data_IF_029432727479
#
_entry.id   IF_029432727479
#
_cell.length_a   1.000
_cell.length_b   1.000
_cell.length_c   1.000
_cell.angle_alpha   90.00
_cell.angle_beta   90.00
_cell.angle_gamma   90.00
#
_symmetry.space_group_name_H-M   'P 1'
#
loop_
_entity.id
_entity.type
_entity.pdbx_description
1 polymer ?
#
# COMPACT_ATOMS: atom_id res chain seq x y z
N UNK A 1 -3.51 -4.36 0.66
CA UNK A 1 -4.02 -3.51 1.31
C UNK A 1 -5.32 -3.25 2.18
N UNK A 2 -5.61 -3.21 3.29
CA UNK A 2 -7.09 -3.18 3.80
C UNK A 2 -7.38 -1.89 4.21
N UNK A 3 -9.04 -1.99 4.57
CA UNK A 3 -9.67 -0.68 4.82
C UNK A 3 -10.31 -1.41 6.00
N UNK A 4 -10.40 -0.69 7.04
CA UNK A 4 -11.21 -0.80 8.20
C UNK A 4 -12.08 -0.04 8.96
N UNK A 5 -13.12 0.00 9.25
CA UNK A 5 -14.28 1.07 9.44
C UNK A 5 -14.99 0.19 10.67
N UNK A 6 -14.60 0.95 11.89
CA UNK A 6 -15.51 0.51 13.22
C UNK A 6 -16.68 1.29 13.47
N UNK A 7 -17.36 -0.32 13.34
CA UNK A 7 -18.96 -0.18 13.41
C UNK A 7 -19.63 0.41 15.22
N UNK A 8 -20.11 1.66 14.93
CA UNK A 8 -20.84 2.37 15.98
C UNK A 8 -20.64 3.38 17.01
N UNK A 9 -19.76 4.14 16.02
CA UNK A 9 -19.29 5.90 16.23
C UNK A 9 -21.00 6.59 15.32
N UNK A 10 -21.63 7.06 16.23
CA UNK A 10 -23.03 7.98 15.97
C UNK A 10 -22.31 9.52 15.83
N UNK A 11 -20.83 9.01 14.70
CA UNK A 11 -20.34 10.88 14.30
C UNK A 11 -19.64 10.02 13.21
N UNK A 12 -20.06 10.88 12.29
CA UNK A 12 -19.31 10.53 10.43
C UNK A 12 -18.17 11.03 10.10
N UNK A 13 -17.47 10.42 11.19
CA UNK A 13 -16.04 10.51 10.68
C UNK A 13 -15.17 8.98 10.77
N UNK A 14 -15.74 8.51 9.62
CA UNK A 14 -14.91 6.62 9.29
C UNK A 14 -13.62 6.85 9.83
N UNK A 15 -12.85 6.15 10.31
CA UNK A 15 -11.19 6.16 10.07
C UNK A 15 -11.08 5.23 8.96
N UNK A 16 -10.20 6.11 8.00
CA UNK A 16 -9.85 4.71 7.21
C UNK A 16 -7.94 4.88 7.64
N UNK A 17 -7.83 3.40 7.51
CA UNK A 17 -6.55 2.32 8.09
C UNK A 17 -5.95 1.97 6.16
N UNK A 18 -5.16 2.83 6.16
CA UNK A 18 -4.05 1.88 5.16
C UNK A 18 -3.07 1.00 5.54
N UNK A 19 -3.24 0.09 5.36
CA UNK A 19 -2.23 -1.05 5.25
C UNK A 19 -1.79 -2.37 4.70
N UNK A 20 -0.10 -2.31 5.02
CA UNK A 20 0.26 -3.24 3.99
C UNK A 20 0.84 -4.59 4.81
N UNK A 21 -0.24 -5.93 4.28
CA UNK A 21 0.24 -7.09 5.04
C UNK A 21 -0.65 -7.39 6.66
N UNK A 22 -1.51 -6.29 6.35
CA UNK A 22 -1.95 -6.04 7.90
C UNK A 22 -1.42 -4.81 8.70
N UNK A 23 -0.24 -4.34 8.79
CA UNK A 23 0.51 -3.53 9.32
C UNK A 23 0.32 -2.10 8.83
N UNK A 24 -0.02 -1.34 9.53
CA UNK A 24 0.17 0.55 8.94
C UNK A 24 1.42 1.40 9.35
N UNK A 25 1.88 2.20 8.62
CA UNK A 25 3.67 3.19 9.20
C UNK A 25 2.64 3.73 10.54
N UNK A 26 3.83 3.33 11.18
CA UNK A 26 5.43 2.70 10.94
C UNK A 26 5.70 1.63 11.26
N UNK A 27 4.69 0.71 11.44
CA UNK A 27 5.01 -0.68 11.48
C UNK A 27 4.65 -1.54 11.02
N UNK A 28 4.94 -1.31 9.09
CA UNK A 28 4.64 -2.13 8.48
C UNK A 28 6.05 -2.51 8.04
N UNK A 29 6.05 -4.09 7.70
CA UNK A 29 7.26 -4.72 7.16
C UNK A 29 8.78 -4.29 6.75
N UNK A 30 10.10 -4.54 7.51
CA UNK A 30 11.31 -4.17 6.65
C UNK A 30 11.54 -5.32 6.16
N UNK A 31 11.83 -5.08 4.74
CA UNK A 31 11.91 -6.67 3.65
C UNK A 31 13.66 -6.20 3.41
N UNK A 32 14.57 -7.22 3.82
CA UNK A 32 15.70 -7.35 3.46
C UNK A 32 16.25 -7.89 2.54
N UNK A 33 17.29 -7.42 1.22
CA UNK A 33 17.70 -7.86 -0.02
C UNK A 33 18.77 -8.09 -0.40
N UNK A 34 19.58 -8.53 -0.75
CA UNK A 34 21.32 -8.39 -1.00
C UNK A 34 21.22 -7.77 -2.36
N UNK A 35 22.09 -6.82 -2.64
CA UNK A 35 22.19 -6.34 -3.59
C UNK A 35 22.71 -6.71 -5.24
N UNK A 36 21.87 -7.47 -6.28
CA UNK A 36 22.05 -8.22 -6.46
C UNK A 36 20.88 -9.35 -6.82
N UNK A 37 19.96 -9.00 -5.97
CA UNK A 37 18.81 -10.11 -6.60
C UNK A 37 17.56 -9.55 -7.19
N UNK A 38 16.83 -10.75 -7.93
CA UNK A 38 16.11 -10.35 -8.08
C UNK A 38 14.96 -10.65 -7.05
N UNK A 39 13.55 -9.80 -7.33
CA UNK A 39 12.77 -9.69 -6.36
C UNK A 39 11.54 -9.50 -6.96
N UNK A 40 10.51 -10.64 -6.92
CA UNK A 40 8.91 -10.98 -7.50
C UNK A 40 8.22 -10.97 -5.91
N UNK A 41 7.31 -9.65 -6.51
CA UNK A 41 6.52 -9.34 -5.79
C UNK A 41 5.10 -9.84 -5.84
N UNK A 42 4.26 -10.34 -5.46
CA UNK A 42 2.74 -10.35 -5.42
C UNK A 42 1.71 -8.98 -5.01
N UNK A 43 1.27 -8.10 -4.94
CA UNK A 43 0.56 -6.79 -4.94
C UNK A 43 -0.70 -7.41 -5.13
N UNK A 44 -1.93 -7.74 -4.27
CA UNK A 44 -3.01 -7.97 -3.88
C UNK A 44 -3.89 -6.62 -3.32
N UNK A 45 -4.97 -6.17 -4.39
CA UNK A 45 -5.80 -4.95 -3.48
C UNK A 45 -6.72 -5.66 -3.03
N UNK A 46 -6.59 -5.84 -1.51
CA UNK A 46 -7.76 -6.53 -0.73
C UNK A 46 -8.68 -5.38 -0.22
N UNK A 47 -8.61 -3.97 -0.52
CA UNK A 47 -9.30 -2.53 -0.34
C UNK A 47 -10.39 -2.55 -1.14
N UNK A 48 -11.52 -1.34 -0.80
CA UNK A 48 -12.73 -1.36 -1.67
C UNK A 48 -12.04 0.31 -2.82
N UNK A 49 -10.94 0.78 -2.51
CA UNK A 49 -10.24 1.53 -2.92
C UNK A 49 -8.88 1.57 -4.27
N UNK A 50 -8.74 3.01 -5.11
CA UNK A 50 -7.28 2.24 -5.99
C UNK A 50 -6.15 2.69 -5.08
N UNK A 51 -4.84 2.09 -5.54
CA UNK A 51 -4.02 2.42 -4.77
C UNK A 51 -2.84 2.60 -6.35
N UNK A 52 -2.11 3.49 -5.63
CA UNK A 52 -0.88 3.82 -6.90
C UNK A 52 0.47 3.17 -6.06
N UNK A 53 0.48 1.98 -6.13
CA UNK A 53 1.58 1.45 -5.58
C UNK A 53 3.00 1.78 -6.16
N UNK A 54 3.81 2.35 -5.71
CA UNK A 54 5.00 3.20 -5.93
C UNK A 54 6.22 2.70 -5.20
N UNK A 55 7.67 2.29 -5.85
CA UNK A 55 8.49 1.70 -5.73
C UNK A 55 9.89 2.71 -5.58
N UNK A 56 10.21 2.95 -4.53
CA UNK A 56 11.62 4.51 -4.39
C UNK A 56 12.81 3.48 -5.27
N UNK A 57 13.64 4.09 -5.89
CA UNK A 57 15.06 3.82 -6.53
C UNK A 57 15.12 3.10 -7.81
N UNK A 58 13.81 2.36 -7.84
CA UNK A 58 13.77 0.99 -9.19
C UNK A 58 12.74 1.21 -9.75
N UNK A 59 12.86 0.73 -10.62
CA UNK A 59 11.83 0.05 -11.72
C UNK A 59 11.21 -0.77 -11.79
N UNK A 60 10.03 -1.34 -11.33
CA UNK A 60 9.48 -2.67 -11.42
C UNK A 60 8.71 -2.55 -13.25
N UNK A 61 8.55 -4.42 -13.12
CA UNK A 61 8.43 -4.96 -14.42
C UNK A 61 7.24 -5.31 -13.52
N UNK A 62 5.69 -5.45 -14.20
CA UNK A 62 4.43 -5.81 -13.78
C UNK A 62 4.87 -6.51 -14.60
N UNK A 63 4.38 -8.64 -14.74
CA UNK A 63 4.67 -9.68 -15.59
C UNK A 63 3.44 -9.92 -15.49
N UNK A 64 2.57 -9.81 -14.91
CA UNK A 64 0.75 -9.95 -14.99
C UNK A 64 0.11 -9.39 -14.00
N UNK A 65 -1.17 -9.38 -14.49
CA UNK A 65 -2.60 -8.98 -13.51
C UNK A 65 -3.51 -9.94 -14.13
N UNK A 66 -4.46 -9.46 -12.72
CA UNK A 66 -5.83 -10.07 -13.00
C UNK A 66 -6.75 -9.79 -11.16
N UNK A 67 -7.78 -10.30 -11.82
CA UNK A 67 -9.03 -10.24 -10.75
C UNK A 67 -9.55 -11.41 -10.63
N UNK A 68 -10.92 -11.17 -9.52
CA UNK A 68 -11.45 -12.32 -9.40
C UNK A 68 -12.32 -13.33 -10.48
N UNK A 69 -12.38 -12.52 -11.36
CA UNK A 69 -12.84 -13.48 -12.54
C UNK A 69 -12.45 -13.35 -13.70
N UNK A 70 -11.02 -12.70 -14.21
CA UNK A 70 -10.33 -13.44 -15.07
C UNK A 70 -8.90 -13.49 -14.63
N UNK A 71 -8.56 -14.33 -15.24
CA UNK A 71 -7.23 -15.12 -15.01
C UNK A 71 -6.26 -14.13 -15.65
N UNK A 72 -4.98 -14.47 -15.23
CA UNK A 72 -3.84 -13.17 -15.48
C UNK A 72 -3.27 -13.16 -17.49
N UNK A 73 -3.60 -11.67 -17.78
CA UNK A 73 -3.24 -11.14 -18.55
C UNK A 73 -2.50 -11.66 -18.77
N UNK A 74 -1.36 -12.37 -19.13
CA UNK A 74 0.51 -12.34 -19.19
C UNK A 74 0.44 -12.00 -20.04
N UNK A 75 1.25 -10.59 -19.56
CA UNK A 75 1.95 -9.79 -21.21
C UNK A 75 3.21 -9.75 -20.94
N UNK A 76 3.02 -11.31 -22.16
CA UNK A 76 4.22 -12.17 -22.35
C UNK A 76 5.37 -11.59 -23.36
N UNK A 77 4.91 -10.46 -24.06
CA UNK A 77 5.58 -10.31 -24.99
C UNK A 77 6.06 -8.53 -24.81
N UNK A 78 5.64 -7.66 -23.98
CA UNK A 78 5.64 -6.46 -23.46
C UNK A 78 5.92 -6.27 -22.17
N UNK A 79 7.15 -6.30 -20.97
CA UNK A 79 6.62 -6.08 -19.79
C UNK A 79 6.70 -4.91 -19.90
N UNK A 80 5.26 -4.16 -18.84
CA UNK A 80 5.39 -2.63 -18.40
C UNK A 80 6.28 -2.60 -17.55
N UNK A 81 7.23 -1.93 -18.09
CA UNK A 81 8.49 -0.78 -17.00
C UNK A 81 8.16 0.24 -16.60
N UNK A 82 7.94 0.13 -15.12
CA UNK A 82 7.14 1.71 -14.43
C UNK A 82 7.80 1.65 -12.90
N UNK A 83 7.71 2.78 -12.20
CA UNK A 83 7.85 3.18 -10.95
C UNK A 83 7.00 3.01 -9.99
N UNK A 84 5.35 3.05 -10.96
CA UNK A 84 3.79 3.19 -10.12
C UNK A 84 2.97 3.06 -10.84
N UNK A 85 2.50 1.90 -10.16
CA UNK A 85 1.40 1.02 -10.50
C UNK A 85 0.15 0.90 -9.98
N UNK A 86 -0.89 1.22 -11.03
CA UNK A 86 -2.46 1.05 -10.44
C UNK A 86 -2.88 -0.04 -9.74
N UNK A 87 -3.72 -0.27 -9.03
CA UNK A 87 -4.24 -1.34 -8.22
C UNK A 87 -5.71 -1.36 -8.07
N UNK A 88 -6.67 -1.39 -8.55
CA UNK A 88 -8.12 -1.48 -8.54
C UNK A 88 -8.32 -2.43 -7.29
N UNK A 89 -9.94 -2.33 -6.63
CA UNK A 89 -10.30 -2.79 -5.78
C UNK A 89 -10.37 -4.49 -6.25
N UNK A 90 -10.28 -5.72 -5.63
CA UNK A 90 -10.06 -6.87 -6.27
C UNK A 90 -8.93 -7.13 -6.62
N UNK A 91 -8.11 -6.01 -7.66
CA UNK A 91 -7.05 -6.76 -8.86
C UNK A 91 -5.52 -7.18 -7.88
N UNK A 92 -4.87 -8.05 -8.78
CA UNK A 92 -3.93 -8.88 -7.97
C UNK A 92 -2.60 -8.16 -9.23
N UNK A 93 -1.78 -7.81 -8.92
CA UNK A 93 -0.21 -7.87 -9.72
C UNK A 93 0.94 -8.59 -9.39
N UNK A 94 1.85 -8.96 -10.27
CA UNK A 94 2.78 -9.44 -10.25
C UNK A 94 3.89 -8.61 -10.60
N UNK A 95 5.02 -8.07 -10.06
CA UNK A 95 6.07 -7.21 -10.03
C UNK A 95 7.22 -7.69 -9.64
N UNK A 96 8.11 -7.62 -10.90
CA UNK A 96 9.93 -7.64 -10.82
C UNK A 96 10.96 -6.89 -10.84
N UNK A 97 11.75 -6.57 -9.97
CA UNK A 97 12.41 -5.87 -9.73
C UNK A 97 13.90 -6.46 -9.48
N UNK A 98 15.04 -5.72 -9.71
CA UNK A 98 16.02 -5.75 -9.35
C UNK A 98 16.83 -5.31 -8.17
N UNK A 99 17.18 -5.41 -7.03
CA UNK A 99 18.22 -4.64 -6.02
C UNK A 99 19.14 -3.89 -6.35
N UNK A 100 19.50 -3.44 -7.07
CA UNK A 100 20.77 -2.70 -8.68
C UNK A 100 21.52 -2.16 -7.42
N UNK A 101 21.47 -1.70 -5.83
CA UNK A 101 22.05 -0.77 -5.38
C UNK A 101 21.67 -0.85 -3.64
N UNK A 102 22.86 -0.97 -2.60
CA UNK A 102 22.20 -0.83 -1.72
C UNK A 102 21.62 0.84 -0.89
N UNK A 103 20.97 0.76 0.28
CA UNK A 103 20.13 1.90 0.48
C UNK A 103 18.88 1.57 1.44
N UNK A 104 17.94 2.20 1.95
CA UNK A 104 16.66 2.31 2.28
C UNK A 104 15.59 2.93 0.95
N UNK A 105 14.73 1.90 1.06
CA UNK A 105 13.73 2.28 -0.13
C UNK A 105 12.00 2.42 0.28
N UNK A 106 11.22 3.16 0.10
CA UNK A 106 10.35 3.17 0.47
C UNK A 106 9.24 2.44 -0.68
N UNK A 107 8.12 1.54 -0.20
CA UNK A 107 6.71 1.50 -0.78
C UNK A 107 5.72 1.28 -0.51
N UNK A 108 5.40 2.71 -1.01
CA UNK A 108 3.97 2.76 -0.70
C UNK A 108 2.98 3.26 -1.50
N UNK A 109 1.49 3.66 -1.31
CA UNK A 109 0.45 4.03 -2.17
C UNK A 109 1.08 5.60 -2.36
N UNK A 110 0.79 5.63 -3.38
CA UNK A 110 1.05 7.63 -4.25
C UNK A 110 -0.14 8.43 -4.10
N UNK A 111 -1.32 7.90 -3.28
CA UNK A 111 -2.02 8.73 -3.06
C UNK A 111 -2.18 9.84 -1.56
N UNK A 112 -2.03 11.36 -1.99
CA UNK A 112 -2.13 12.13 -0.45
C UNK A 112 -2.58 11.65 0.66
N UNK A 113 -3.71 11.27 0.62
CA UNK A 113 -4.88 10.95 1.70
C UNK A 113 -4.43 9.36 2.20
N UNK A 114 -4.03 8.33 1.26
CA UNK A 114 -2.88 7.41 1.78
C UNK A 114 -1.53 7.13 2.90
N UNK A 115 -0.87 8.63 2.05
CA UNK A 115 0.21 8.76 2.81
C UNK A 115 0.05 9.33 4.22
N UNK A 116 -0.87 10.50 4.75
CA UNK A 116 -0.93 10.88 5.24
C UNK A 116 -1.01 10.43 6.88
N UNK A 117 0.00 10.84 7.59
CA UNK A 117 0.18 10.43 9.27
C UNK A 117 -1.18 11.16 9.94
N UNK A 118 -2.47 11.65 9.36
CA UNK A 118 -3.05 12.77 10.31
C UNK A 118 -3.98 11.65 10.82
N UNK A 119 -4.12 10.04 10.85
CA UNK A 119 -4.83 9.67 11.11
C UNK A 119 -4.03 8.60 12.33
N UNK A 120 -3.06 9.21 13.23
CA UNK A 120 -2.68 8.28 13.87
C UNK A 120 -4.32 7.81 14.78
N UNK A 121 -4.26 6.21 15.09
CA UNK A 121 -4.67 5.59 16.02
C UNK A 121 -4.08 6.17 17.36
N UNK A 122 -3.84 7.11 17.88
CA UNK A 122 -3.10 7.27 19.27
C UNK A 122 -4.50 7.71 19.82
N UNK A 123 -5.37 6.68 20.46
CA UNK A 123 -5.97 7.06 21.55
C UNK A 123 -5.82 7.87 22.30
N UNK A 124 -4.64 8.14 22.93
CA UNK A 124 -4.22 9.00 23.84
C UNK A 124 -4.17 10.40 23.87
N UNK A 125 -3.59 10.97 22.35
CA UNK A 125 -4.16 11.93 21.72
C UNK A 125 -5.11 12.38 21.48
N UNK A 126 -6.06 11.61 20.74
CA UNK A 126 -7.50 12.10 20.33
C UNK A 126 -8.68 12.51 22.16
N UNK A 127 -7.95 11.56 23.43
CA UNK A 127 -8.57 11.84 24.29
C UNK A 127 -8.35 13.09 24.94
N UNK A 128 -6.81 13.71 24.71
CA UNK A 128 -6.54 15.12 25.16
C UNK A 128 -7.30 16.28 24.49
N UNK A 129 -7.48 15.99 23.02
CA UNK A 129 -8.21 17.08 22.47
C UNK A 129 -9.22 17.60 22.67
N UNK A 130 -10.12 16.15 22.89
CA UNK A 130 -11.34 16.28 23.57
C UNK A 130 -12.09 16.95 24.75
N UNK A 131 -10.87 16.96 25.46
CA UNK A 131 -10.66 17.77 26.79
C UNK A 131 -10.51 19.69 26.62
N UNK A 132 -9.57 19.63 25.85
CA UNK A 132 -9.48 21.04 25.60
C UNK A 132 -10.37 22.08 24.63
N UNK A 133 -11.52 20.94 23.85
CA UNK A 133 -12.39 21.75 22.99
C UNK A 133 -13.49 21.61 23.52
N UNK A 134 -13.86 21.53 25.19
CA UNK A 134 -14.56 21.10 25.65
C UNK A 134 -15.20 21.88 26.64
N UNK A 135 -14.35 23.31 26.76
CA UNK A 135 -14.49 24.38 27.65
C UNK A 135 -15.06 25.64 27.31
#
# INVERSE_FOLDING_TARGET
MTRWTPHGTTGNRGFQLNAINGRSWPHTEHLTYTAGDSVRWQVINASDELHMMHLHGFYCRVTSRGDATHDSTLIRNRPITVVTAATRHGEWMSMTWAAERTGNWLFHCHILSHMSADQRLDTAEAAHRSAIDGN
#
